data_IF_491196038987
#
_entry.id   IF_491196038987
#
_cell.length_a   1.000
_cell.length_b   1.000
_cell.length_c   1.000
_cell.angle_alpha   90.00
_cell.angle_beta   90.00
_cell.angle_gamma   90.00
#
_symmetry.space_group_name_H-M   'P 1'
#
loop_
_entity.id
_entity.type
_entity.pdbx_description
1 polymer ?
#
# COMPACT_ATOMS: atom_id res chain seq x y z
N UNK A 1 -24.64 15.15 34.88
CA UNK A 1 -23.06 15.82 34.86
C UNK A 1 -23.25 14.73 33.59
N UNK A 2 -22.90 15.33 32.35
CA UNK A 2 -22.32 14.57 31.10
C UNK A 2 -21.09 14.54 31.07
N UNK A 3 -20.18 13.56 31.11
CA UNK A 3 -18.71 13.22 30.84
C UNK A 3 -18.99 13.19 29.59
N UNK A 4 -18.22 14.72 28.95
CA UNK A 4 -17.91 15.06 28.09
C UNK A 4 -16.72 13.98 27.03
N UNK A 5 -16.74 13.96 25.84
CA UNK A 5 -15.60 13.77 24.72
C UNK A 5 -14.28 12.96 25.27
N UNK A 6 -14.82 11.61 24.56
CA UNK A 6 -13.45 10.34 24.39
C UNK A 6 -12.68 11.56 23.49
N UNK A 7 -11.23 11.90 23.50
CA UNK A 7 -10.17 11.94 22.83
C UNK A 7 -10.25 10.68 21.64
N UNK A 8 -11.00 11.78 20.00
CA UNK A 8 -10.25 11.27 19.03
C UNK A 8 -9.23 12.26 18.70
N UNK A 9 -8.31 11.58 18.21
CA UNK A 9 -7.14 12.65 17.84
C UNK A 9 -5.82 12.31 18.49
N UNK A 10 -5.31 11.05 17.77
CA UNK A 10 -3.70 10.82 16.68
C UNK A 10 -3.90 9.98 16.05
N UNK A 11 -4.18 10.88 14.87
CA UNK A 11 -4.28 9.95 13.55
C UNK A 11 -2.99 10.08 12.91
N UNK A 12 -1.91 9.85 13.63
CA UNK A 12 -0.65 10.27 13.15
C UNK A 12 -0.08 8.51 12.66
N UNK A 13 -0.91 7.33 13.30
CA UNK A 13 -0.79 5.89 13.02
C UNK A 13 -1.60 5.52 11.09
N UNK A 14 -1.67 5.11 10.46
CA UNK A 14 -1.99 4.47 9.16
C UNK A 14 -3.19 3.37 9.68
N UNK A 15 -4.14 4.04 9.94
CA UNK A 15 -5.63 3.15 10.05
C UNK A 15 -6.46 2.66 8.57
N UNK A 16 -6.49 1.10 9.16
CA UNK A 16 -6.99 0.23 7.61
C UNK A 16 -8.67 0.28 8.38
N UNK A 17 -9.18 0.57 7.12
CA UNK A 17 -10.89 0.11 7.22
C UNK A 17 -11.50 -0.34 6.09
N UNK A 18 -12.06 -1.55 6.51
CA UNK A 18 -12.98 -2.45 5.60
C UNK A 18 -14.16 -1.11 5.20
N UNK A 19 -14.32 -0.96 3.56
CA UNK A 19 -15.19 -0.79 2.77
C UNK A 19 -16.59 -1.69 2.65
N UNK A 20 -15.89 -2.42 2.31
CA UNK A 20 -17.59 -4.17 1.90
C UNK A 20 -16.57 -5.11 2.31
N UNK A 21 -17.59 -5.98 2.26
CA UNK A 21 -17.38 -7.25 2.85
C UNK A 21 -17.62 -7.18 4.68
N UNK A 22 -17.86 -8.64 5.02
CA UNK A 22 -17.67 -8.41 6.54
C UNK A 22 -16.58 -10.18 6.84
N UNK A 23 -15.25 -9.57 6.73
CA UNK A 23 -14.11 -10.35 6.55
C UNK A 23 -14.16 -11.16 8.36
N UNK A 24 -14.04 -12.53 8.22
CA UNK A 24 -13.66 -13.13 9.79
C UNK A 24 -12.79 -12.67 10.33
N UNK A 25 -12.65 -13.33 11.41
CA UNK A 25 -11.29 -12.37 12.26
C UNK A 25 -9.77 -13.40 11.85
N UNK A 26 -9.72 -14.76 11.15
CA UNK A 26 -9.13 -15.04 10.37
C UNK A 26 -8.31 -14.18 9.27
N UNK A 27 -9.32 -13.68 8.75
CA UNK A 27 -9.36 -13.08 7.36
C UNK A 27 -8.23 -11.55 7.66
N UNK A 28 -9.04 -10.78 8.87
CA UNK A 28 -8.26 -9.62 9.34
C UNK A 28 -7.10 -9.88 9.70
N UNK A 29 -6.72 -10.85 10.67
CA UNK A 29 -5.24 -11.22 11.36
C UNK A 29 -4.38 -11.20 9.99
N UNK A 30 -4.98 -12.46 8.95
CA UNK A 30 -4.08 -12.40 7.69
C UNK A 30 -3.51 -11.21 6.69
N UNK A 31 -4.69 -10.55 6.97
CA UNK A 31 -4.35 -9.66 6.05
C UNK A 31 -3.45 -8.13 7.18
N UNK A 32 -3.76 -7.99 8.38
CA UNK A 32 -2.89 -7.29 9.38
C UNK A 32 -1.12 -7.92 9.38
N UNK A 33 -1.33 -9.14 9.47
CA UNK A 33 -0.02 -10.24 9.59
C UNK A 33 0.88 -9.68 8.16
N UNK A 34 0.15 -9.81 6.70
CA UNK A 34 0.71 -9.55 5.55
C UNK A 34 1.20 -8.40 5.67
N UNK A 35 0.85 -7.33 6.03
CA UNK A 35 0.97 -5.49 6.01
C UNK A 35 2.25 -5.66 7.13
N UNK A 36 2.26 -6.47 7.98
CA UNK A 36 3.37 -5.96 9.29
C UNK A 36 4.57 -6.76 8.52
N UNK A 37 4.14 -7.89 8.10
CA UNK A 37 5.28 -8.78 7.44
C UNK A 37 6.21 -8.27 6.16
N UNK A 38 5.46 -7.43 5.38
CA UNK A 38 5.86 -6.39 4.66
C UNK A 38 6.46 -5.26 4.82
N UNK A 39 6.30 -4.74 6.02
CA UNK A 39 6.99 -3.51 6.55
C UNK A 39 8.32 -4.08 7.05
N UNK A 40 8.39 -5.03 7.87
CA UNK A 40 9.58 -5.90 8.05
C UNK A 40 10.30 -6.05 7.17
N UNK A 41 10.21 -6.68 6.02
CA UNK A 41 10.85 -6.86 4.72
C UNK A 41 11.13 -6.13 3.80
N UNK A 42 10.41 -4.87 4.11
CA UNK A 42 10.92 -3.46 3.34
C UNK A 42 11.74 -3.23 3.99
N UNK A 43 12.29 -2.99 5.03
CA UNK A 43 13.32 -2.33 6.19
C UNK A 43 14.69 -3.03 5.99
N UNK A 44 14.77 -4.40 5.59
CA UNK A 44 15.94 -5.05 5.01
C UNK A 44 16.47 -4.70 3.69
N UNK A 45 16.31 -3.99 2.97
CA UNK A 45 15.99 -3.92 1.27
C UNK A 45 16.34 -2.29 1.22
N UNK A 46 17.91 -2.11 2.11
CA UNK A 46 18.82 -1.04 2.16
C UNK A 46 19.34 -1.11 -0.03
N UNK A 47 19.10 -1.49 -0.35
CA UNK A 47 19.83 -1.32 -1.83
C UNK A 47 19.15 -0.89 -2.84
N UNK A 48 20.13 0.56 -3.33
CA UNK A 48 19.50 1.79 -3.86
C UNK A 48 19.22 0.97 -5.25
N UNK A 49 17.40 1.03 -5.48
CA UNK A 49 16.88 0.49 -6.45
C UNK A 49 17.43 1.70 -7.11
N UNK A 50 17.80 1.12 -8.66
CA UNK A 50 18.35 1.85 -9.43
C UNK A 50 17.00 2.62 -10.01
N UNK A 51 17.12 3.77 -10.09
CA UNK A 51 15.64 4.89 -11.03
C UNK A 51 15.03 3.95 -11.62
N UNK A 52 14.26 3.35 -12.03
CA UNK A 52 13.30 3.26 -12.87
C UNK A 52 13.12 4.14 -14.31
N UNK A 53 13.48 3.90 -15.35
CA UNK A 53 12.96 4.92 -16.36
C UNK A 53 11.14 5.30 -16.15
N UNK A 54 11.30 6.75 -15.99
CA UNK A 54 10.13 7.09 -15.99
C UNK A 54 9.12 6.71 -16.67
N UNK A 55 7.87 6.13 -16.12
CA UNK A 55 7.14 5.48 -16.50
C UNK A 55 6.47 6.16 -18.04
N UNK A 56 6.62 7.98 -17.83
CA UNK A 56 6.34 7.98 -18.66
C UNK A 56 7.43 8.07 -20.55
N UNK A 57 8.06 7.91 -19.91
CA UNK A 57 9.45 7.53 -21.47
C UNK A 57 9.22 6.18 -21.63
N UNK A 58 8.42 5.28 -20.98
CA UNK A 58 7.83 3.64 -21.88
C UNK A 58 7.55 3.92 -22.75
N UNK A 59 8.52 3.14 -24.00
CA UNK A 59 7.83 3.30 -25.18
C UNK A 59 7.19 2.41 -25.21
N UNK A 60 6.61 1.35 -24.22
CA UNK A 60 6.26 -0.14 -24.55
C UNK A 60 4.36 0.43 -24.54
N UNK A 61 4.33 1.55 -23.54
CA UNK A 61 3.02 2.36 -23.15
C UNK A 61 2.21 3.07 -24.47
N UNK A 62 3.47 3.60 -25.33
CA UNK A 62 2.87 4.06 -26.75
C UNK A 62 2.89 3.05 -27.66
N UNK A 63 3.05 1.88 -27.61
CA UNK A 63 2.75 0.67 -28.36
C UNK A 63 1.52 -0.07 -28.10
N UNK A 64 1.23 0.17 -26.89
CA UNK A 64 -0.12 -0.46 -25.98
C UNK A 64 0.47 -1.74 -25.43
N UNK A 65 1.56 -2.12 -25.13
CA UNK A 65 1.90 -2.86 -24.41
C UNK A 65 1.26 -3.18 -23.22
N UNK A 66 0.80 -4.62 -22.48
CA UNK A 66 0.81 -5.11 -21.22
C UNK A 66 1.60 -4.44 -20.02
N UNK A 67 1.40 -3.84 -19.01
CA UNK A 67 2.41 -3.38 -18.18
C UNK A 67 3.19 -4.75 -17.41
N UNK A 68 4.62 -4.61 -17.37
CA UNK A 68 5.48 -5.40 -16.96
C UNK A 68 5.05 -5.30 -15.23
N UNK A 69 4.59 -6.63 -14.56
CA UNK A 69 4.63 -7.07 -13.62
C UNK A 69 6.21 -7.15 -12.45
N UNK A 70 6.20 -5.75 -11.50
CA UNK A 70 8.18 -5.76 -10.80
C UNK A 70 7.28 -5.13 -9.80
N UNK A 71 8.53 -5.03 -9.21
CA UNK A 71 8.73 -4.36 -7.66
C UNK A 71 8.01 -2.67 -7.44
N UNK A 72 7.19 -1.89 -7.30
CA UNK A 72 6.70 -0.84 -7.32
C UNK A 72 5.90 -0.17 -8.52
N UNK A 73 5.37 -1.68 -9.41
CA UNK A 73 4.98 -1.25 -10.78
C UNK A 73 3.54 -0.74 -10.56
N UNK A 74 2.89 -1.54 -9.24
CA UNK A 74 1.73 -0.64 -8.89
C UNK A 74 1.61 0.48 -8.26
N UNK A 75 2.39 1.11 -8.12
CA UNK A 75 2.47 2.33 -7.23
C UNK A 75 2.19 3.10 -8.58
N UNK A 76 1.82 2.87 -10.09
CA UNK A 76 2.14 3.80 -11.15
C UNK A 76 0.43 3.44 -11.76
N UNK A 77 -0.40 2.74 -11.03
CA UNK A 77 -1.75 2.28 -11.00
C UNK A 77 -2.68 3.41 -10.60
N UNK A 78 -2.38 4.37 -9.69
CA UNK A 78 -3.23 5.45 -9.27
C UNK A 78 -2.54 6.54 -9.82
N UNK A 79 -1.75 6.92 -10.61
CA UNK A 79 -1.07 7.73 -11.66
C UNK A 79 -2.65 7.72 -12.84
N UNK A 80 -3.09 9.06 -12.87
CA UNK A 80 -4.33 8.89 -14.36
C UNK A 80 -2.94 9.43 -15.52
#
# INVERSE_FOLDING_TARGET
MSSATGESGDLTAAQLRVVRGEPDDVELAALVAGIVAARVAAADDDAPSRPAPAPWSDHGRRLGRPPVAGPGAWRWSLHP
#
